data_IF_381571852277
#
_entry.id   IF_381571852277
#
_cell.length_a   1.000
_cell.length_b   1.000
_cell.length_c   1.000
_cell.angle_alpha   90.00
_cell.angle_beta   90.00
_cell.angle_gamma   90.00
#
_symmetry.space_group_name_H-M   'P 1'
#
loop_
_entity.id
_entity.type
_entity.pdbx_description
1 polymer ?
#
# COMPACT_ATOMS: atom_id res chain seq x y z
N UNK A 1 -17.00 4.05 -18.23
CA UNK A 1 -17.18 3.91 -16.04
C UNK A 1 -17.20 2.62 -15.84
N UNK A 2 -16.63 1.86 -15.16
CA UNK A 2 -17.37 0.63 -14.61
C UNK A 2 -17.99 1.25 -13.42
N UNK A 3 -19.24 0.30 -14.01
CA UNK A 3 -20.49 0.03 -13.22
C UNK A 3 -20.29 -0.16 -11.84
N UNK A 4 -20.65 0.18 -10.55
CA UNK A 4 -21.56 0.01 -9.62
C UNK A 4 -21.14 -1.67 -9.22
N UNK A 5 -20.07 -2.45 -8.39
CA UNK A 5 -20.44 -3.40 -8.58
C UNK A 5 -21.28 -3.74 -7.47
N UNK A 6 -21.92 -5.30 -7.32
CA UNK A 6 -22.95 -5.92 -5.96
C UNK A 6 -22.49 -5.58 -4.81
N UNK A 7 -23.60 -5.05 -4.16
CA UNK A 7 -22.54 -4.62 -2.57
C UNK A 7 -21.93 -3.34 -2.29
N UNK A 8 -21.73 -2.42 -3.32
CA UNK A 8 -21.15 -0.97 -2.89
C UNK A 8 -22.05 0.10 -2.91
N UNK A 9 -21.83 1.17 -2.43
CA UNK A 9 -22.90 1.87 -2.30
C UNK A 9 -22.47 3.21 -3.32
N UNK A 10 -21.44 3.27 -3.95
CA UNK A 10 -20.99 3.87 -5.07
C UNK A 10 -19.81 3.93 -5.67
N UNK A 11 -19.31 4.26 -7.04
CA UNK A 11 -17.53 3.84 -7.18
C UNK A 11 -16.97 5.19 -7.00
N UNK A 12 -15.66 4.52 -6.71
CA UNK A 12 -14.41 5.42 -6.27
C UNK A 12 -14.54 6.40 -7.64
N UNK A 13 -14.11 8.00 -6.86
CA UNK A 13 -13.59 9.10 -7.70
C UNK A 13 -12.05 9.02 -8.11
N UNK A 14 -11.24 8.32 -8.67
CA UNK A 14 -9.63 8.26 -8.74
C UNK A 14 -9.41 8.92 -9.34
N UNK A 15 -10.52 9.78 -10.27
CA UNK A 15 -9.90 11.02 -11.25
C UNK A 15 -9.70 12.16 -10.38
N UNK A 16 -10.97 12.60 -9.34
CA UNK A 16 -10.55 13.93 -8.78
C UNK A 16 -10.00 13.26 -7.44
N UNK A 17 -9.45 12.06 -7.01
CA UNK A 17 -8.78 11.81 -5.74
C UNK A 17 -9.48 11.97 -4.26
N UNK A 18 -10.92 11.77 -4.03
CA UNK A 18 -11.68 12.09 -3.36
C UNK A 18 -11.89 10.99 -2.10
N UNK A 19 -11.46 11.28 -0.68
CA UNK A 19 -11.02 10.16 0.35
C UNK A 19 -11.96 10.76 1.36
N UNK A 20 -13.15 9.69 2.08
CA UNK A 20 -13.69 10.28 3.28
C UNK A 20 -13.59 9.55 4.09
N UNK A 21 -14.30 10.02 5.41
CA UNK A 21 -13.91 9.13 6.48
C UNK A 21 -14.24 7.52 6.57
N UNK A 22 -15.75 6.98 5.40
CA UNK A 22 -16.26 5.99 5.13
C UNK A 22 -15.12 4.98 4.74
N UNK A 23 -14.36 5.52 3.93
CA UNK A 23 -13.07 4.87 3.60
C UNK A 23 -12.45 4.29 4.50
N UNK A 24 -12.43 4.69 5.88
CA UNK A 24 -11.35 4.27 7.08
C UNK A 24 -12.55 3.37 8.31
N UNK A 25 -13.81 3.51 7.90
CA UNK A 25 -14.80 2.29 9.05
C UNK A 25 -14.39 0.95 9.27
N UNK A 26 -13.80 0.61 8.08
CA UNK A 26 -13.57 -0.86 8.41
C UNK A 26 -14.92 -1.92 7.88
N UNK A 27 -15.75 -0.91 6.86
CA UNK A 27 -16.91 -1.49 6.05
C UNK A 27 -16.33 -1.87 4.70
N UNK A 28 -18.06 -1.86 4.21
CA UNK A 28 -17.32 -2.07 2.53
C UNK A 28 -17.04 -0.89 1.91
N UNK A 29 -17.27 0.53 2.48
CA UNK A 29 -16.35 1.44 1.39
C UNK A 29 -14.80 1.40 1.59
N UNK A 30 -14.46 1.22 2.63
CA UNK A 30 -12.76 0.29 3.03
C UNK A 30 -12.55 -0.64 2.30
N UNK A 31 -13.66 -1.69 2.05
CA UNK A 31 -12.80 -2.78 1.19
C UNK A 31 -13.47 -2.61 -0.24
N UNK A 32 -13.97 -1.21 -0.60
CA UNK A 32 -14.05 -1.31 -1.95
C UNK A 32 -12.88 -0.19 -2.26
N UNK A 33 -12.33 0.51 -1.36
CA UNK A 33 -11.28 0.87 -1.88
C UNK A 33 -9.74 0.13 -1.36
N UNK A 34 -9.63 -0.83 -0.96
CA UNK A 34 -8.62 -1.91 -1.12
C UNK A 34 -8.78 -2.44 -2.23
N UNK A 35 -9.97 -2.94 -2.56
CA UNK A 35 -9.97 -3.60 -3.81
C UNK A 35 -9.38 -2.82 -4.95
N UNK A 36 -10.19 -1.92 -5.37
CA UNK A 36 -10.02 -1.07 -6.37
C UNK A 36 -8.88 -0.09 -6.80
N UNK A 37 -8.19 -0.04 -5.85
CA UNK A 37 -7.24 0.95 -5.42
C UNK A 37 -6.09 0.20 -5.05
N UNK A 38 -6.06 -0.30 -4.06
CA UNK A 38 -4.53 -0.62 -3.38
C UNK A 38 -4.69 -2.20 -4.22
N UNK A 39 -5.07 -3.47 -3.94
CA UNK A 39 -5.09 -4.43 -4.58
C UNK A 39 -4.80 -4.73 -6.59
N UNK A 40 -5.30 -3.31 -7.01
CA UNK A 40 -5.31 -3.33 -8.49
C UNK A 40 -3.61 -3.17 -8.74
N UNK A 41 -2.84 -1.95 -7.90
CA UNK A 41 -1.62 -1.37 -7.89
C UNK A 41 -0.87 -2.62 -7.44
N UNK A 42 -0.94 -3.15 -6.28
CA UNK A 42 0.30 -3.58 -5.42
C UNK A 42 -0.47 -5.32 -5.20
N UNK A 43 -1.77 -5.82 -5.83
CA UNK A 43 -1.53 -6.98 -5.85
C UNK A 43 -0.90 -8.10 -6.06
N UNK A 44 -0.78 -9.30 -5.57
CA UNK A 44 0.29 -10.48 -5.94
C UNK A 44 -0.53 -11.57 -4.41
N UNK A 45 0.36 -12.83 -4.64
CA UNK A 45 -0.08 -13.43 -3.96
C UNK A 45 -0.42 -13.96 -2.44
N UNK A 46 0.83 -12.49 -1.64
CA UNK A 46 0.74 -12.17 -0.48
C UNK A 46 -0.43 -11.58 0.26
N UNK A 47 -0.68 -10.22 -0.55
CA UNK A 47 -1.60 -9.80 -0.33
C UNK A 47 -2.63 -9.92 -1.11
N UNK A 48 -2.98 -11.04 -1.75
CA UNK A 48 -4.28 -11.97 -2.14
C UNK A 48 -4.65 -12.82 -0.96
N UNK A 49 -3.96 -12.84 0.47
CA UNK A 49 -4.30 -13.96 1.04
C UNK A 49 -5.49 -12.83 1.86
N UNK A 50 -5.62 -12.05 1.90
CA UNK A 50 -6.60 -10.69 2.56
C UNK A 50 -6.83 -11.23 4.37
N UNK A 51 -5.74 -11.79 4.82
CA UNK A 51 -6.30 -11.92 6.11
C UNK A 51 -5.43 -10.77 6.84
N UNK A 52 -6.12 -11.04 8.33
CA UNK A 52 -4.95 -9.71 8.78
C UNK A 52 -3.27 -9.85 9.02
N UNK A 53 -2.71 -11.04 8.29
CA UNK A 53 -1.27 -10.74 7.99
C UNK A 53 -0.87 -11.46 6.69
N UNK A 54 0.16 -11.60 6.17
CA UNK A 54 0.56 -12.25 4.84
C UNK A 54 1.36 -13.37 5.50
N UNK A 55 1.55 -14.63 5.15
CA UNK A 55 2.31 -15.65 5.51
C UNK A 55 3.20 -15.38 3.83
N UNK A 56 4.02 -15.26 4.34
CA UNK A 56 5.33 -15.56 3.30
C UNK A 56 6.57 -16.50 3.87
N UNK A 57 7.17 -17.05 2.66
CA UNK A 57 8.07 -18.35 2.98
C UNK A 57 9.59 -17.54 4.43
N UNK A 58 9.55 -18.17 4.90
CA UNK A 58 10.94 -18.17 5.56
C UNK A 58 12.13 -17.77 4.99
N UNK A 59 12.71 -16.60 4.81
CA UNK A 59 14.52 -16.75 4.04
C UNK A 59 15.21 -17.40 4.59
N UNK A 60 15.99 -18.32 3.91
CA UNK A 60 17.07 -18.71 4.54
C UNK A 60 18.22 -17.60 5.24
N UNK A 61 18.63 -18.08 5.90
CA UNK A 61 19.94 -16.78 6.77
C UNK A 61 19.40 -16.13 7.59
N UNK A 62 20.03 -14.37 7.10
CA UNK A 62 19.55 -13.63 8.01
C UNK A 62 18.67 -12.93 7.68
N UNK A 63 17.27 -12.55 8.43
CA UNK A 63 16.32 -11.43 8.59
C UNK A 63 16.99 -9.85 9.03
N UNK A 64 16.24 -9.41 7.65
CA UNK A 64 16.38 -8.03 7.86
C UNK A 64 15.11 -7.23 7.96
N UNK A 65 14.93 -6.49 9.00
CA UNK A 65 13.87 -5.51 8.65
C UNK A 65 13.81 -4.25 9.61
N UNK A 66 13.78 -3.26 8.40
CA UNK A 66 13.31 -1.50 8.67
C UNK A 66 11.50 -1.12 8.69
N UNK A 67 11.43 0.12 8.92
CA UNK A 67 10.38 0.62 8.48
C UNK A 67 10.38 1.95 8.29
N UNK A 68 10.09 2.70 7.81
CA UNK A 68 10.14 4.47 8.28
C UNK A 68 8.50 4.82 7.62
N UNK A 69 8.17 6.10 7.92
CA UNK A 69 7.52 6.97 7.68
C UNK A 69 7.29 7.87 7.27
N UNK A 70 6.52 8.46 6.48
CA UNK A 70 7.27 9.45 4.72
C UNK A 70 6.26 10.34 5.83
N UNK A 71 6.62 11.78 5.48
CA UNK A 71 6.06 12.97 5.72
C UNK A 71 6.23 14.18 4.94
N UNK A 72 6.71 14.10 3.71
CA UNK A 72 7.24 14.96 2.66
C UNK A 72 6.42 16.23 2.24
N UNK A 73 6.97 17.22 2.44
CA UNK A 73 6.16 18.22 1.82
C UNK A 73 6.85 19.32 0.98
N UNK A 74 6.19 19.58 -0.64
CA UNK A 74 4.62 18.65 -1.37
C UNK A 74 5.23 17.68 -1.45
N UNK A 75 4.03 16.71 -1.73
CA UNK A 75 4.18 15.56 -2.12
C UNK A 75 4.79 14.76 -3.07
N UNK A 76 4.53 16.14 -4.66
CA UNK A 76 5.15 15.76 -5.53
C UNK A 76 6.14 17.07 -5.66
N UNK A 77 7.53 16.32 -6.10
CA UNK A 77 8.59 17.15 -6.25
C UNK A 77 9.36 17.38 -7.13
N UNK A 78 10.20 17.78 -7.95
CA UNK A 78 11.29 17.43 -8.58
C UNK A 78 11.66 16.64 -8.51
N UNK A 79 11.80 16.06 -9.37
CA UNK A 79 12.89 14.18 -9.30
C UNK A 79 11.66 13.11 -8.29
N UNK A 80 10.72 13.32 -7.88
CA UNK A 80 10.08 11.97 -7.17
C UNK A 80 8.74 12.83 -6.71
N UNK A 81 8.31 11.61 -5.60
CA UNK A 81 7.03 11.68 -4.79
C UNK A 81 7.02 11.19 -3.74
N UNK A 82 6.09 11.22 -2.68
CA UNK A 82 6.05 10.03 -1.36
C UNK A 82 5.81 9.03 -1.75
N UNK A 83 5.28 8.40 -2.77
CA UNK A 83 5.29 7.21 -2.99
C UNK A 83 6.49 6.21 -2.93
N UNK A 84 7.31 7.33 -4.38
CA UNK A 84 8.47 6.95 -4.56
C UNK A 84 9.59 7.33 -3.49
N UNK A 85 9.42 8.15 -2.78
CA UNK A 85 10.35 7.65 -1.61
C UNK A 85 9.85 7.01 -0.35
N UNK A 86 8.98 6.70 -0.38
CA UNK A 86 8.14 5.40 0.84
C UNK A 86 9.30 4.24 -0.12
N UNK A 87 9.10 3.78 -1.33
CA UNK A 87 9.40 2.59 -1.81
C UNK A 87 10.65 2.38 -2.00
N UNK A 88 11.71 3.54 -1.95
CA UNK A 88 12.58 3.56 -2.22
C UNK A 88 14.10 3.60 -0.73
N UNK A 89 13.35 4.87 0.14
CA UNK A 89 13.81 4.89 1.35
C UNK A 89 13.74 3.33 2.24
N UNK A 90 12.63 2.66 1.92
CA UNK A 90 12.82 1.54 3.29
C UNK A 90 13.81 0.54 2.42
N UNK A 91 13.56 0.22 1.14
CA UNK A 91 14.68 -0.57 0.54
C UNK A 91 15.71 -0.42 0.83
N UNK A 92 16.38 0.94 0.84
CA UNK A 92 17.26 1.50 0.85
C UNK A 92 18.00 0.83 2.11
N UNK A 93 17.25 1.14 3.33
CA UNK A 93 17.64 0.43 4.70
C UNK A 93 18.22 -0.36 4.90
N UNK A 94 16.67 -1.62 3.87
CA UNK A 94 18.00 -2.80 3.94
C UNK A 94 18.79 -2.94 3.34
N UNK A 95 18.87 -2.59 2.10
CA UNK A 95 20.15 -2.88 1.18
C UNK A 95 21.75 -2.37 1.64
N UNK A 96 21.55 -1.58 2.78
CA UNK A 96 22.99 -0.84 3.20
C UNK A 96 23.24 -1.93 4.49
N UNK A 97 22.54 -2.47 4.52
CA UNK A 97 22.78 -3.67 5.71
C UNK A 97 23.37 -4.68 4.86
N UNK A 98 23.38 -4.55 3.74
CA UNK A 98 23.90 -6.11 3.14
C UNK A 98 22.87 -7.02 2.42
N UNK A 99 21.67 -7.14 2.67
CA UNK A 99 20.11 -7.92 2.64
C UNK A 99 19.70 -7.39 1.21
N UNK A 100 19.35 -8.17 0.90
CA UNK A 100 18.33 -8.35 -0.50
C UNK A 100 16.43 -8.51 0.38
N UNK A 101 15.87 -6.88 -0.19
CA UNK A 101 14.61 -6.54 0.34
C UNK A 101 13.85 -7.32 -0.47
N UNK A 102 12.70 -8.19 0.24
CA UNK A 102 11.92 -9.64 -0.39
C UNK A 102 10.70 -8.71 -0.25
N UNK A 103 9.87 -8.07 0.74
CA UNK A 103 8.85 -8.15 1.09
C UNK A 103 8.66 -6.14 1.14
N UNK A 104 7.43 -5.71 1.21
CA UNK A 104 6.94 -4.34 2.05
C UNK A 104 5.82 -4.65 2.24
N UNK A 105 5.34 -3.84 3.78
CA UNK A 105 4.39 -3.47 4.05
C UNK A 105 4.04 -2.11 3.88
N UNK A 106 2.70 -1.81 3.85
CA UNK A 106 2.71 -0.05 3.06
C UNK A 106 1.70 0.37 3.88
N UNK A 107 1.61 1.04 5.25
CA UNK A 107 0.35 1.89 5.80
C UNK A 107 0.10 3.17 5.75
N UNK A 108 -1.00 3.56 5.01
CA UNK A 108 -1.17 5.05 4.32
C UNK A 108 -2.07 5.46 5.62
N UNK A 109 -2.06 7.08 5.60
CA UNK A 109 -3.04 7.60 6.65
C UNK A 109 -3.29 8.42 5.46
N UNK A 110 -4.95 8.66 5.26
CA UNK A 110 -5.68 9.23 4.49
C UNK A 110 -6.84 9.80 5.12
#
# INVERSE_FOLDING_TARGET
MSGVRQGYVRPLDLKQGVVDLTHGSGGRAMAQLIDELFARRLGNDYLGQRNDGALMPMPAGRLVMSTDGHVVSPLFFPGGDIGCLSVNGTINDVAVLGATPLYLAAGFIL
#
